data_IF_622126853148
#
_entry.id   IF_622126853148
#
_cell.length_a   1.000
_cell.length_b   1.000
_cell.length_c   1.000
_cell.angle_alpha   90.00
_cell.angle_beta   90.00
_cell.angle_gamma   90.00
#
_symmetry.space_group_name_H-M   'P 1'
#
loop_
_entity.id
_entity.type
_entity.pdbx_description
1 polymer ?
#
# COMPACT_ATOMS: atom_id res chain seq x y z
N UNK A 1 -13.70 18.79 4.39
CA UNK A 1 -13.95 17.13 3.74
C UNK A 1 -15.68 17.19 3.64
N UNK A 2 -16.23 16.38 3.13
CA UNK A 2 -18.07 16.30 2.91
C UNK A 2 -18.42 15.08 3.69
N UNK A 3 -17.74 14.36 4.50
CA UNK A 3 -18.32 13.21 5.13
C UNK A 3 -17.62 12.89 6.73
N UNK A 4 -17.90 14.09 7.59
CA UNK A 4 -16.99 13.95 8.49
C UNK A 4 -17.40 13.12 9.78
N UNK A 5 -18.93 12.25 9.50
CA UNK A 5 -19.19 11.63 10.50
C UNK A 5 -18.20 10.44 10.42
N UNK A 6 -18.11 9.27 9.05
CA UNK A 6 -17.59 8.55 8.66
C UNK A 6 -16.21 8.72 8.77
N UNK A 7 -15.71 9.80 8.20
CA UNK A 7 -14.24 10.15 8.29
C UNK A 7 -14.33 10.49 9.45
N UNK A 8 -14.20 9.81 10.91
CA UNK A 8 -13.61 10.15 11.96
C UNK A 8 -12.34 9.97 12.68
N UNK A 9 -11.33 10.56 13.57
CA UNK A 9 -11.09 10.30 14.04
C UNK A 9 -10.14 8.91 14.25
N UNK A 10 -10.93 7.83 14.52
CA UNK A 10 -11.26 6.78 14.56
C UNK A 10 -10.92 5.90 13.31
N UNK A 11 -11.38 6.37 12.25
CA UNK A 11 -10.75 6.00 11.07
C UNK A 11 -9.53 6.50 10.58
N UNK A 12 -8.85 7.44 10.88
CA UNK A 12 -8.91 8.45 10.29
C UNK A 12 -6.84 8.65 11.16
N UNK A 13 -6.73 7.98 12.20
CA UNK A 13 -6.33 8.22 13.59
C UNK A 13 -5.29 10.08 13.48
N UNK A 14 -6.26 10.54 13.23
CA UNK A 14 -6.03 12.15 13.47
C UNK A 14 -7.75 12.96 13.35
N UNK A 15 -7.85 14.37 13.51
CA UNK A 15 -8.60 15.24 13.45
C UNK A 15 -8.97 15.25 11.87
N UNK A 16 -10.37 14.82 11.24
CA UNK A 16 -10.55 15.14 9.88
C UNK A 16 -9.68 16.30 9.53
N UNK A 17 -9.79 17.57 9.95
CA UNK A 17 -9.13 18.64 9.43
C UNK A 17 -7.70 18.29 9.15
N UNK A 18 -6.93 17.93 9.96
CA UNK A 18 -5.59 17.76 10.10
C UNK A 18 -5.26 16.25 8.62
N UNK A 19 -6.31 15.76 9.06
CA UNK A 19 -6.05 14.49 7.99
C UNK A 19 -5.86 14.56 7.01
N UNK A 20 -7.12 15.63 5.98
CA UNK A 20 -6.96 16.67 4.90
C UNK A 20 -5.93 17.87 4.93
N UNK A 21 -5.21 17.76 5.53
CA UNK A 21 -4.09 19.13 5.24
C UNK A 21 -3.07 18.17 5.55
N UNK A 22 -2.82 17.10 5.81
CA UNK A 22 -1.49 15.85 6.13
C UNK A 22 -1.80 15.22 4.32
N UNK A 23 -2.33 15.06 3.74
CA UNK A 23 -2.57 14.19 2.81
C UNK A 23 -3.12 14.78 1.50
N UNK A 24 -2.67 16.24 1.89
CA UNK A 24 -2.55 17.28 0.54
C UNK A 24 -0.79 17.46 0.22
N UNK A 25 -0.11 17.10 1.18
CA UNK A 25 1.27 17.68 1.55
C UNK A 25 1.77 16.26 0.26
N UNK A 26 3.07 16.87 -0.22
CA UNK A 26 3.52 16.66 -1.74
C UNK A 26 4.51 14.99 -0.71
N UNK A 27 4.73 15.18 0.39
CA UNK A 27 5.59 14.27 1.19
C UNK A 27 5.00 12.87 1.97
N UNK A 28 3.37 12.98 2.12
CA UNK A 28 3.01 11.99 2.62
C UNK A 28 2.27 10.75 2.05
N UNK A 29 2.67 9.73 2.47
CA UNK A 29 1.90 8.31 1.69
C UNK A 29 0.60 7.83 1.97
N UNK A 30 -0.03 7.97 0.85
CA UNK A 30 -1.29 7.08 0.69
C UNK A 30 -1.11 5.55 1.28
N UNK A 31 -2.80 5.49 1.61
CA UNK A 31 -2.68 3.48 2.29
C UNK A 31 -3.78 3.66 2.00
N UNK A 32 -4.12 2.39 2.70
CA UNK A 32 -5.89 1.82 2.60
C UNK A 32 -6.99 2.68 2.86
N UNK A 33 -6.90 3.97 3.64
CA UNK A 33 -7.76 4.86 3.79
C UNK A 33 -8.01 5.42 1.93
N UNK A 34 -7.49 5.71 1.47
CA UNK A 34 -7.11 6.44 0.10
C UNK A 34 -7.28 5.63 -0.82
N UNK A 35 -7.16 4.09 -0.97
CA UNK A 35 -7.83 3.06 -1.56
C UNK A 35 -9.28 3.13 -1.94
N UNK A 36 -9.91 3.18 -0.07
CA UNK A 36 -10.77 2.92 -0.28
C UNK A 36 -11.73 4.03 -0.63
N UNK A 37 -11.46 5.10 -0.20
CA UNK A 37 -12.28 6.69 -1.01
C UNK A 37 -12.18 6.35 -2.47
N UNK A 38 -10.83 5.86 -3.21
CA UNK A 38 -10.59 5.85 -4.56
C UNK A 38 -11.31 5.23 -5.02
N UNK A 39 -11.70 3.80 -4.36
CA UNK A 39 -12.25 2.46 -5.22
C UNK A 39 -13.90 3.12 -5.14
N UNK A 40 -14.38 4.01 -4.28
CA UNK A 40 -15.78 4.60 -4.02
C UNK A 40 -15.56 5.51 -5.31
N UNK A 41 -14.73 6.52 -5.25
CA UNK A 41 -15.18 7.86 -6.31
C UNK A 41 -14.73 7.20 -7.92
N UNK A 42 -13.85 6.21 -7.94
CA UNK A 42 -13.60 5.23 -8.99
C UNK A 42 -14.87 4.42 -9.68
N UNK A 43 -15.77 4.11 -8.32
CA UNK A 43 -16.43 2.71 -8.94
C UNK A 43 -15.98 1.62 -9.34
N UNK A 44 -15.06 1.55 -8.89
CA UNK A 44 -14.35 -0.05 -9.26
C UNK A 44 -13.50 -0.53 -8.21
N UNK A 45 -13.51 -1.41 -8.27
CA UNK A 45 -12.91 -2.61 -7.24
C UNK A 45 -11.09 -2.20 -7.15
N UNK A 46 -10.46 -2.54 -6.21
CA UNK A 46 -9.19 -2.19 -5.98
C UNK A 46 -8.24 -3.14 -5.27
N UNK A 47 -8.12 -3.81 -6.21
CA UNK A 47 -7.07 -5.43 -5.76
C UNK A 47 -5.56 -4.91 -5.54
N UNK A 48 -5.13 -5.14 -4.03
CA UNK A 48 -4.22 -4.72 -4.07
C UNK A 48 -3.21 -6.07 -3.51
N UNK A 49 -2.11 -6.47 -3.96
CA UNK A 49 -1.53 -7.89 -3.96
C UNK A 49 -0.17 -7.88 -3.46
N UNK A 50 0.08 -7.99 -2.01
CA UNK A 50 0.73 -7.96 -1.25
C UNK A 50 2.18 -8.86 -1.40
N UNK A 51 3.41 -8.31 -1.90
CA UNK A 51 4.03 -9.57 -2.04
C UNK A 51 4.79 -9.82 -0.92
N UNK A 52 4.58 -9.19 0.43
CA UNK A 52 5.24 -9.91 1.44
C UNK A 52 4.75 -11.00 1.98
N UNK A 53 3.08 -11.12 2.24
CA UNK A 53 1.92 -11.88 2.79
C UNK A 53 1.67 -12.68 1.59
N UNK A 54 1.39 -12.44 0.32
CA UNK A 54 1.06 -13.53 -1.30
C UNK A 54 -0.34 -13.74 -0.45
N UNK A 55 -1.12 -11.93 -0.30
CA UNK A 55 -2.48 -11.84 -0.05
C UNK A 55 -2.95 -11.27 -0.97
N UNK A 56 -4.31 -10.95 -0.97
CA UNK A 56 -4.71 -9.71 -2.23
C UNK A 56 -6.13 -9.46 -1.12
N UNK A 57 -5.39 -8.10 -1.01
CA UNK A 57 -6.32 -6.86 0.01
C UNK A 57 -7.77 -6.19 -0.94
N UNK A 58 -8.83 -6.77 -0.96
CA UNK A 58 -10.07 -6.60 -1.90
C UNK A 58 -11.05 -5.23 -1.21
N UNK A 59 -10.46 -3.95 -2.17
CA UNK A 59 -11.28 -2.69 -1.66
C UNK A 59 -12.40 -2.60 -2.63
N UNK A 60 -13.51 -2.52 -2.29
CA UNK A 60 -15.06 -2.76 -2.73
C UNK A 60 -15.40 -3.41 -3.26
N UNK A 61 -14.98 -4.91 -2.77
CA UNK A 61 -15.75 -6.32 -2.80
C UNK A 61 -17.43 -6.42 -3.24
N UNK A 62 -17.38 -5.98 -1.94
CA UNK A 62 -18.93 -6.05 -1.66
C UNK A 62 -19.89 -5.17 -2.59
N UNK A 63 -19.16 -4.03 -3.11
CA UNK A 63 -19.70 -2.80 -3.47
C UNK A 63 -20.51 -2.93 -4.90
N UNK A 64 -20.48 -4.39 -5.51
CA UNK A 64 -21.16 -4.78 -6.71
C UNK A 64 -20.42 -3.36 -7.77
N UNK A 65 -19.25 -3.63 -8.07
CA UNK A 65 -18.82 -3.14 -9.11
C UNK A 65 -18.42 -4.10 -10.01
N UNK A 66 -18.34 -3.62 -11.61
CA UNK A 66 -18.43 -4.11 -12.49
C UNK A 66 -16.91 -4.21 -13.06
N UNK A 67 -15.63 -3.21 -12.23
CA UNK A 67 -14.45 -3.32 -12.98
C UNK A 67 -13.90 -3.39 -11.65
N UNK A 68 -12.18 -4.40 -12.20
CA UNK A 68 -11.09 -3.98 -11.28
C UNK A 68 -10.11 -3.77 -11.86
N UNK A 69 -9.40 -3.00 -10.79
CA UNK A 69 -8.00 -2.63 -11.44
C UNK A 69 -7.12 -3.59 -10.06
N UNK A 70 -5.54 -3.91 -10.46
CA UNK A 70 -4.90 -4.07 -9.66
C UNK A 70 -3.54 -3.31 -9.22
N UNK A 71 -3.57 -3.61 -8.11
CA UNK A 71 -2.03 -2.64 -7.79
C UNK A 71 -1.03 -3.85 -6.94
N UNK A 72 0.47 -3.80 -7.46
CA UNK A 72 1.44 -4.89 -6.14
C UNK A 72 1.61 -3.57 -5.42
N UNK A 73 1.91 -4.43 -4.01
CA UNK A 73 2.65 -3.33 -2.44
C UNK A 73 3.67 -4.97 -2.20
N UNK A 74 4.77 -4.03 -2.22
CA UNK A 74 5.86 -4.57 -1.18
C UNK A 74 6.32 -4.17 -0.12
N UNK A 75 5.78 -3.74 1.05
CA UNK A 75 5.56 -3.07 2.25
C UNK A 75 6.09 -1.41 2.33
N UNK A 76 6.38 -1.10 0.74
CA UNK A 76 6.58 0.26 0.59
C UNK A 76 6.08 1.26 -0.46
N UNK A 77 6.21 0.60 -1.09
CA UNK A 77 5.67 0.75 -2.33
C UNK A 77 4.57 0.63 -3.46
N UNK A 78 4.12 1.10 -4.26
CA UNK A 78 2.43 0.90 -4.85
C UNK A 78 3.53 0.62 -6.37
N UNK A 79 2.94 -0.41 -7.03
CA UNK A 79 3.39 -0.11 -9.08
C UNK A 79 1.72 -0.65 -9.23
N UNK A 80 1.47 -0.03 -10.34
CA UNK A 80 0.23 -0.92 -11.18
C UNK A 80 0.48 -1.97 -12.04
N UNK A 81 -0.76 -2.82 -12.23
CA UNK A 81 -0.29 -3.92 -12.87
C UNK A 81 -1.27 -4.20 -13.71
N UNK A 82 -0.45 -4.52 -15.22
CA UNK A 82 -1.40 -4.47 -16.41
C UNK A 82 -1.01 -5.97 -17.07
N UNK A 83 -2.08 -6.70 -18.00
CA UNK A 83 -2.24 -7.17 -18.96
C UNK A 83 -1.42 -7.31 -20.24
N UNK A 84 -0.57 -7.80 -20.54
CA UNK A 84 0.17 -7.58 -22.00
C UNK A 84 -0.47 -8.76 -22.93
N UNK A 85 -0.55 -8.45 -23.93
CA UNK A 85 -0.69 -8.88 -24.82
C UNK A 85 0.38 -9.74 -25.65
N UNK A 86 0.16 -10.81 -25.89
CA UNK A 86 1.05 -11.32 -27.44
C UNK A 86 1.12 -10.20 -28.56
N UNK A 87 0.12 -10.25 -28.91
CA UNK A 87 -0.11 -9.44 -29.70
C UNK A 87 0.66 -7.62 -29.83
N UNK A 88 1.60 -7.53 -30.29
CA UNK A 88 2.15 -5.63 -30.24
C UNK A 88 1.26 -4.64 -30.42
N UNK A 89 0.35 -4.73 -31.20
CA UNK A 89 -0.32 -3.58 -31.47
C UNK A 89 -1.46 -3.53 -30.53
N UNK A 90 -2.20 -4.99 -29.66
CA UNK A 90 -3.27 -4.12 -28.81
C UNK A 90 -2.36 -3.98 -27.46
N UNK A 91 -2.85 -2.66 -26.97
CA UNK A 91 -2.18 -2.06 -25.71
C UNK A 91 -2.63 -3.01 -24.79
N UNK A 92 -1.56 -2.78 -23.69
CA UNK A 92 -2.07 -3.32 -22.08
C UNK A 92 -3.20 -2.86 -21.53
N UNK A 93 -3.88 -3.96 -20.87
CA UNK A 93 -5.63 -3.86 -19.93
C UNK A 93 -4.69 -3.94 -18.54
N UNK A 94 -5.07 -2.78 -18.07
CA UNK A 94 -5.37 -2.39 -16.58
C UNK A 94 -6.84 -2.46 -16.07
N UNK A 95 -7.64 -2.30 -16.53
CA UNK A 95 -9.28 -2.95 -16.19
C UNK A 95 -9.95 -3.72 -16.72
N UNK A 96 -10.51 -4.36 -15.54
CA UNK A 96 -10.66 -6.14 -15.88
C UNK A 96 -12.28 -6.23 -15.26
N UNK A 97 -12.68 -7.18 -15.82
CA UNK A 97 -14.12 -7.66 -15.07
C UNK A 97 -13.76 -7.93 -13.75
N UNK A 98 -15.25 -7.39 -12.72
CA UNK A 98 -14.93 -7.77 -11.64
C UNK A 98 -15.28 -9.33 -11.83
N UNK A 99 -15.50 -10.23 -11.93
CA UNK A 99 -15.56 -11.60 -12.51
C UNK A 99 -14.29 -12.06 -12.84
N UNK A 100 -13.64 -11.53 -13.37
CA UNK A 100 -12.24 -11.70 -13.94
C UNK A 100 -11.77 -12.13 -12.56
N UNK A 101 -11.79 -13.34 -12.17
CA UNK A 101 -10.73 -14.52 -10.92
C UNK A 101 -9.21 -14.76 -11.79
N UNK A 102 -9.48 -15.04 -13.04
CA UNK A 102 -8.05 -15.14 -14.00
C UNK A 102 -6.71 -14.09 -13.36
N UNK A 103 -6.98 -13.01 -13.45
CA UNK A 103 -6.51 -11.56 -13.02
C UNK A 103 -5.65 -11.71 -11.36
N UNK A 104 -6.94 -12.38 -10.51
CA UNK A 104 -6.20 -12.44 -9.15
C UNK A 104 -4.89 -13.79 -8.85
N UNK A 105 -5.34 -14.89 -9.62
CA UNK A 105 -4.33 -15.93 -9.84
C UNK A 105 -3.31 -15.19 -10.17
N UNK A 106 -2.81 -14.86 -11.77
CA UNK A 106 -1.80 -14.32 -12.32
C UNK A 106 -1.09 -12.85 -11.43
N UNK A 107 -2.00 -12.44 -10.41
CA UNK A 107 -1.29 -11.31 -9.24
C UNK A 107 -0.45 -12.03 -8.44
N UNK A 108 -1.71 -13.03 -7.77
CA UNK A 108 -0.81 -14.15 -6.63
C UNK A 108 0.24 -14.95 -7.17
N UNK A 109 0.29 -15.00 -8.21
CA UNK A 109 1.91 -15.93 -8.71
C UNK A 109 3.06 -14.99 -8.93
N UNK A 110 2.41 -13.65 -9.42
CA UNK A 110 3.66 -12.62 -9.41
C UNK A 110 3.95 -11.95 -7.88
N UNK A 111 3.57 -12.35 -6.82
CA UNK A 111 3.31 -11.92 -5.89
C UNK A 111 4.47 -12.83 -5.06
N UNK A 112 4.18 -14.17 -5.27
CA UNK A 112 4.63 -15.63 -4.81
C UNK A 112 6.21 -15.78 -5.51
N UNK A 113 6.41 -15.15 -6.45
CA UNK A 113 7.51 -15.09 -7.34
C UNK A 113 8.68 -13.92 -6.54
N UNK A 114 7.93 -12.67 -6.42
CA UNK A 114 8.58 -11.67 -5.85
C UNK A 114 8.93 -12.19 -4.28
N UNK A 115 8.19 -12.28 -3.34
CA UNK A 115 8.29 -12.66 -2.31
C UNK A 115 9.82 -14.16 -2.22
N UNK A 116 9.73 -14.97 -3.32
CA UNK A 116 10.68 -16.02 -3.71
C UNK A 116 12.03 -15.22 -3.91
N UNK A 117 11.97 -14.36 -4.55
CA UNK A 117 12.90 -13.34 -5.33
C UNK A 117 13.31 -12.65 -3.61
N UNK A 118 13.14 -12.25 -2.92
CA UNK A 118 12.58 -11.70 -1.54
C UNK A 118 13.01 -10.01 -2.19
N UNK A 119 12.07 -9.93 -2.93
CA UNK A 119 11.69 -8.63 -4.07
C UNK A 119 10.94 -7.46 -3.22
N UNK A 120 10.68 -7.71 -1.91
CA UNK A 120 9.91 -6.82 -0.62
C UNK A 120 11.10 -6.38 0.79
N UNK A 121 10.17 -5.02 0.91
CA UNK A 121 10.73 -4.46 2.26
C UNK A 121 9.84 -4.76 3.33
N UNK A 122 10.44 -5.60 4.54
CA UNK A 122 10.20 -5.37 5.67
C UNK A 122 10.05 -4.37 6.53
N UNK A 123 9.19 -3.43 6.27
CA UNK A 123 9.24 -2.48 7.25
C UNK A 123 9.21 -2.59 8.90
N UNK A 124 9.21 -3.74 9.29
CA UNK A 124 9.26 -4.00 10.55
C UNK A 124 10.61 -4.62 11.32
N UNK A 125 10.86 -5.62 9.71
CA UNK A 125 12.55 -5.91 10.64
C UNK A 125 13.80 -5.96 9.93
N UNK A 126 13.39 -4.77 8.63
CA UNK A 126 14.72 -4.00 8.64
C UNK A 126 15.95 -3.41 9.85
N UNK A 127 16.84 -3.80 9.97
CA UNK A 127 17.93 -3.25 10.64
C UNK A 127 18.65 -2.10 10.72
N UNK A 128 18.17 -1.30 11.82
CA UNK A 128 18.36 0.27 11.74
C UNK A 128 19.21 0.14 12.41
N UNK A 129 20.69 1.70 12.36
CA UNK A 129 21.45 2.27 13.34
C UNK A 129 20.93 3.55 13.35
N UNK A 130 21.02 3.47 14.67
CA UNK A 130 20.50 5.48 15.25
C UNK A 130 22.43 5.72 14.48
N UNK A 131 22.14 6.73 14.07
CA UNK A 131 23.79 7.67 13.50
C UNK A 131 24.30 8.33 14.52
N UNK A 132 22.99 8.81 15.50
CA UNK A 132 23.96 9.56 16.42
C UNK A 132 24.28 9.10 17.63
N UNK A 133 24.24 8.10 17.51
CA UNK A 133 24.25 6.81 19.38
C UNK A 133 24.66 5.44 18.80
N UNK A 134 24.47 5.08 17.62
CA UNK A 134 24.88 4.06 17.17
C UNK A 134 24.24 2.73 17.64
N UNK A 135 23.48 2.84 18.31
CA UNK A 135 22.31 2.24 18.48
C UNK A 135 21.97 0.66 17.49
N UNK A 136 21.54 0.16 17.57
CA UNK A 136 20.67 -1.17 16.66
C UNK A 136 19.82 -1.51 16.71
N UNK A 137 18.74 -1.36 15.85
CA UNK A 137 17.26 -1.06 16.22
C UNK A 137 16.85 -1.96 14.59
N UNK A 138 15.45 -2.48 15.47
CA UNK A 138 14.71 -3.45 14.48
C UNK A 138 13.78 -3.09 14.14
N UNK A 139 13.20 -2.49 12.92
CA UNK A 139 12.18 -1.97 12.26
C UNK A 139 11.74 -0.86 12.73
N UNK A 140 10.58 -0.53 11.87
CA UNK A 140 9.81 1.09 12.62
C UNK A 140 10.14 1.54 13.69
N UNK A 141 8.95 0.06 14.55
CA UNK A 141 8.84 0.17 15.94
C UNK A 141 9.53 0.99 16.55
N UNK A 142 11.01 0.28 17.06
CA UNK A 142 12.13 0.34 17.60
C UNK A 142 12.48 1.59 17.21
N UNK A 143 12.83 2.15 15.93
CA UNK A 143 13.15 3.36 15.50
C UNK A 143 12.02 4.68 16.06
N UNK A 144 11.11 4.30 16.05
CA UNK A 144 10.02 5.61 16.79
C UNK A 144 10.44 5.60 18.19
N UNK A 145 10.15 4.62 18.63
CA UNK A 145 10.02 4.71 20.15
C UNK A 145 11.73 5.21 20.62
N UNK A 146 12.77 5.06 19.95
CA UNK A 146 13.90 5.40 20.24
C UNK A 146 13.85 6.62 20.08
N UNK A 147 13.37 7.39 18.78
CA UNK A 147 13.16 8.92 18.29
C UNK A 147 12.38 9.49 19.48
N UNK A 148 11.37 8.81 20.05
CA UNK A 148 10.96 9.80 21.11
C UNK A 148 11.42 9.47 22.61
N UNK A 149 12.23 8.50 22.60
CA UNK A 149 13.04 8.40 24.28
C UNK A 149 14.02 9.08 23.99
N UNK A 150 14.79 9.50 22.94
CA UNK A 150 16.05 10.03 22.70
C UNK A 150 16.22 11.41 21.79
N UNK A 151 15.24 11.66 20.95
CA UNK A 151 15.18 13.00 20.36
C UNK A 151 16.21 12.52 19.20
N UNK A 152 16.35 11.78 19.05
CA UNK A 152 17.43 11.08 17.91
C UNK A 152 16.85 10.50 16.41
N UNK A 153 16.76 11.25 15.34
CA UNK A 153 15.73 10.78 14.05
C UNK A 153 16.54 10.38 13.41
N UNK A 154 17.42 10.49 13.08
CA UNK A 154 19.05 10.28 11.94
C UNK A 154 19.43 8.97 12.17
N UNK A 155 18.58 8.11 11.20
CA UNK A 155 18.61 6.51 11.37
C UNK A 155 19.20 6.11 9.41
N UNK A 156 20.31 5.01 9.74
CA UNK A 156 20.78 4.08 8.44
C UNK A 156 20.33 2.73 8.41
N UNK A 157 19.96 2.14 7.24
CA UNK A 157 19.68 1.26 7.13
C UNK A 157 21.10 0.12 7.15
N UNK A 158 21.51 -0.60 7.61
CA UNK A 158 22.58 -1.64 7.59
C UNK A 158 21.84 -3.26 7.21
#
# INVERSE_FOLDING_TARGET
ASDPDFYSEAILGKTNQEYCDWIKRDDTWGGAIEISILSKFYQCEICVVDTQTVRIDRFGEDAGYTKRVLLIYDGIHYDPLQRNFPDPDTPPLTIFSSNDDIVLVQALELADEARRKRQFTDVNRFTLRCMVCQKGLTGQAEARDHAKETGHTNFGEV
#
